data_IF_101900800894
#
_entry.id   IF_101900800894
#
_cell.length_a   1.000
_cell.length_b   1.000
_cell.length_c   1.000
_cell.angle_alpha   90.00
_cell.angle_beta   90.00
_cell.angle_gamma   90.00
#
_symmetry.space_group_name_H-M   'P 1'
#
loop_
_entity.id
_entity.type
_entity.pdbx_description
1 polymer ?
#
# COMPACT_ATOMS: atom_id res chain seq x y z
N UNK A 1 -2.62 -2.81 23.94
CA UNK A 1 -2.70 -3.62 22.86
C UNK A 1 -4.39 -4.12 22.98
N UNK A 2 -5.31 -4.64 22.33
CA UNK A 2 -6.62 -5.36 22.74
C UNK A 2 -6.29 -7.14 22.56
N UNK A 3 -6.73 -7.63 23.54
CA UNK A 3 -6.19 -8.65 23.58
C UNK A 3 -6.43 -9.87 22.53
N UNK A 4 -7.58 -9.42 21.49
CA UNK A 4 -7.28 -9.81 20.67
C UNK A 4 -6.80 -9.90 19.36
N UNK A 5 -6.10 -8.71 19.48
CA UNK A 5 -4.65 -8.39 18.49
C UNK A 5 -3.60 -9.38 18.91
N UNK A 6 -3.66 -9.28 20.52
CA UNK A 6 -2.28 -10.49 20.60
C UNK A 6 -2.44 -11.79 20.36
N UNK A 7 -3.18 -12.39 20.32
CA UNK A 7 -4.07 -13.77 19.89
C UNK A 7 -3.60 -13.83 18.60
N UNK A 8 -3.91 -12.80 17.65
CA UNK A 8 -3.90 -12.91 16.33
C UNK A 8 -2.25 -13.05 15.91
N UNK A 9 -1.64 -11.79 16.67
CA UNK A 9 -0.11 -12.10 15.98
C UNK A 9 0.35 -13.28 16.62
N UNK A 10 0.37 -13.85 18.06
CA UNK A 10 0.31 -14.97 18.27
C UNK A 10 0.14 -16.31 17.44
N UNK A 11 -0.79 -16.13 16.43
CA UNK A 11 -1.20 -17.06 15.77
C UNK A 11 -0.45 -17.34 13.97
N UNK A 12 0.43 -15.74 14.11
CA UNK A 12 1.15 -15.87 12.56
C UNK A 12 2.41 -16.81 13.06
N UNK A 13 2.89 -17.15 12.11
CA UNK A 13 4.43 -17.44 11.97
C UNK A 13 5.24 -16.69 12.22
N UNK A 14 6.32 -16.84 13.68
CA UNK A 14 6.87 -15.55 12.99
C UNK A 14 8.54 -15.50 12.89
N UNK A 15 9.02 -16.82 11.99
CA UNK A 15 10.01 -16.93 11.33
C UNK A 15 9.54 -16.39 9.55
N UNK A 16 8.56 -15.99 9.36
CA UNK A 16 8.26 -15.14 8.47
C UNK A 16 8.59 -13.67 8.19
N UNK A 17 8.82 -13.26 9.55
CA UNK A 17 9.16 -11.84 10.06
C UNK A 17 10.40 -11.81 10.99
N UNK A 18 10.85 -12.13 11.54
CA UNK A 18 12.19 -12.45 12.10
C UNK A 18 13.61 -11.59 11.60
N UNK A 19 14.43 -10.87 11.93
CA UNK A 19 15.77 -10.72 11.15
C UNK A 19 15.25 -10.36 9.92
N UNK A 20 14.25 -10.36 9.10
CA UNK A 20 13.79 -10.28 7.90
C UNK A 20 13.59 -8.56 7.54
N UNK A 21 13.69 -7.78 6.24
CA UNK A 21 13.54 -6.72 5.80
C UNK A 21 11.81 -6.59 5.49
N UNK A 22 11.66 -5.40 5.96
CA UNK A 22 10.07 -4.76 5.18
C UNK A 22 10.15 -3.83 5.23
N UNK A 23 9.57 -3.01 3.73
CA UNK A 23 9.88 -2.14 3.30
C UNK A 23 8.04 -1.53 3.34
N UNK A 24 7.65 -0.54 4.14
CA UNK A 24 6.09 0.07 3.88
C UNK A 24 6.30 1.63 3.17
N UNK A 25 5.31 1.68 1.96
CA UNK A 25 5.04 3.03 1.51
C UNK A 25 4.22 3.96 2.63
N UNK A 26 4.30 4.51 2.98
CA UNK A 26 3.41 5.59 3.48
C UNK A 26 3.13 4.92 5.30
N UNK A 27 4.69 4.41 5.39
CA UNK A 27 4.64 3.81 6.67
C UNK A 27 4.47 4.86 8.13
N UNK A 28 4.31 5.79 7.66
CA UNK A 28 4.39 6.97 9.15
C UNK A 28 3.31 7.87 9.59
N UNK A 29 2.19 7.07 9.14
CA UNK A 29 0.76 7.23 9.38
C UNK A 29 -0.25 6.47 9.22
N UNK A 30 -1.64 6.36 9.96
CA UNK A 30 -2.80 5.32 9.82
C UNK A 30 -2.02 3.93 9.64
N UNK A 31 -3.00 3.36 9.05
CA UNK A 31 -2.70 1.49 8.52
C UNK A 31 -1.20 1.47 8.38
N UNK A 32 -0.28 2.17 7.86
CA UNK A 32 0.81 2.33 7.20
C UNK A 32 1.76 2.06 8.53
N UNK A 33 1.71 3.12 9.66
CA UNK A 33 2.21 2.91 10.61
C UNK A 33 2.12 2.28 11.76
N UNK A 34 0.83 1.58 11.78
CA UNK A 34 0.41 0.53 12.37
C UNK A 34 0.54 -0.73 11.73
N UNK A 35 0.67 -1.01 10.65
CA UNK A 35 1.50 -2.26 9.91
C UNK A 35 3.34 -2.40 10.28
N UNK A 36 3.99 -1.12 10.62
CA UNK A 36 5.64 -0.69 10.48
C UNK A 36 5.73 -1.37 11.96
N UNK A 37 4.79 -0.81 13.08
CA UNK A 37 4.77 -1.52 14.28
C UNK A 37 4.87 -3.02 14.96
N UNK A 38 3.44 -3.54 13.75
CA UNK A 38 3.15 -4.70 14.23
C UNK A 38 4.60 -5.71 13.57
N UNK A 39 4.81 -5.68 12.42
CA UNK A 39 6.33 -6.12 11.69
C UNK A 39 7.26 -5.89 12.42
N UNK A 40 7.65 -4.25 13.44
CA UNK A 40 8.41 -4.68 14.28
C UNK A 40 8.56 -5.19 15.62
N UNK A 41 7.32 -5.48 15.49
CA UNK A 41 7.10 -6.65 17.41
C UNK A 41 7.60 -7.76 16.79
N UNK A 42 7.21 -8.26 15.69
CA UNK A 42 7.21 -9.65 15.32
C UNK A 42 8.83 -9.49 15.43
N UNK A 43 9.77 -8.58 15.31
CA UNK A 43 11.19 -9.11 15.44
C UNK A 43 11.93 -8.86 13.88
N UNK A 44 10.86 -7.94 13.25
CA UNK A 44 11.35 -7.62 11.74
C UNK A 44 12.06 -6.85 11.59
N UNK A 45 13.04 -6.13 10.71
CA UNK A 45 13.42 -4.93 10.15
C UNK A 45 12.68 -4.05 9.34
N UNK A 46 12.46 -2.82 9.79
CA UNK A 46 11.16 -1.78 9.23
C UNK A 46 11.74 -0.98 8.18
N UNK A 47 11.42 -0.58 7.13
CA UNK A 47 11.69 0.56 6.56
C UNK A 47 10.36 1.32 5.82
N UNK A 48 10.12 2.81 6.57
CA UNK A 48 9.45 3.01 6.42
C UNK A 48 9.64 4.39 5.27
N UNK A 49 9.35 3.98 4.16
CA UNK A 49 9.31 5.12 2.87
C UNK A 49 8.12 6.01 2.96
N UNK A 50 8.51 6.89 3.06
CA UNK A 50 7.08 8.12 2.85
C UNK A 50 7.96 9.52 2.35
N UNK A 51 7.24 10.53 2.06
CA UNK A 51 7.38 11.82 1.33
C UNK A 51 7.60 12.85 2.38
N UNK A 52 7.78 12.47 3.49
CA UNK A 52 8.50 13.48 4.63
C UNK A 52 8.82 13.26 5.87
N UNK A 53 10.74 13.16 5.56
CA UNK A 53 11.47 12.74 6.74
C UNK A 53 10.86 12.86 8.24
N UNK A 54 10.65 14.19 8.24
CA UNK A 54 10.11 14.55 9.71
C UNK A 54 9.14 13.79 10.39
N UNK A 55 8.00 13.75 9.32
CA UNK A 55 6.93 12.59 9.86
C UNK A 55 7.35 11.32 10.00
N UNK A 56 8.31 10.96 9.34
CA UNK A 56 8.82 9.54 9.16
C UNK A 56 9.52 9.32 10.56
N UNK A 57 10.75 10.40 11.07
CA UNK A 57 11.14 9.90 12.01
C UNK A 57 10.49 9.90 13.09
N UNK A 58 8.97 10.91 13.50
CA UNK A 58 8.49 10.97 14.52
C UNK A 58 7.91 9.36 14.34
N UNK A 59 7.51 8.80 13.24
CA UNK A 59 6.52 7.58 13.33
C UNK A 59 7.56 6.83 13.98
N UNK A 60 9.14 6.66 13.66
CA UNK A 60 10.31 5.41 13.95
C UNK A 60 10.11 6.14 15.20
N UNK A 61 10.28 6.36 16.07
CA UNK A 61 10.66 7.46 17.74
C UNK A 61 9.53 6.42 18.71
N UNK A 62 8.31 6.77 17.88
CA UNK A 62 6.69 6.48 18.42
C UNK A 62 6.90 4.83 18.36
N UNK A 63 6.75 3.98 17.07
CA UNK A 63 7.00 2.78 17.22
C UNK A 63 8.35 2.79 17.93
N UNK A 64 9.43 2.63 18.00
CA UNK A 64 10.85 1.98 18.68
C UNK A 64 10.78 2.67 20.72
N UNK A 65 9.70 3.34 20.74
CA UNK A 65 9.09 3.55 22.31
C UNK A 65 8.39 2.57 22.72
N UNK A 66 7.73 2.04 21.73
CA UNK A 66 6.57 1.35 21.67
C UNK A 66 6.90 -0.42 21.89
N UNK A 67 8.07 -0.42 21.29
CA UNK A 67 8.50 -1.89 20.91
C UNK A 67 10.06 -1.63 21.26
N UNK A 68 10.37 -2.44 22.06
CA UNK A 68 11.83 -2.15 22.61
C UNK A 68 12.70 -3.37 21.74
N UNK A 69 14.07 -2.60 20.91
CA UNK A 69 14.74 -3.06 19.84
C UNK A 69 13.91 -3.12 18.74
N UNK A 70 13.38 -2.43 18.38
CA UNK A 70 12.56 -2.27 17.24
C UNK A 70 13.55 -1.89 16.93
N UNK A 71 13.86 -2.46 15.12
CA UNK A 71 15.03 -2.16 14.07
C UNK A 71 14.10 -1.29 12.82
N UNK A 72 13.96 0.24 13.03
CA UNK A 72 13.19 0.72 12.10
C UNK A 72 14.49 1.74 11.36
N UNK A 73 14.52 2.13 9.67
CA UNK A 73 14.72 3.36 9.39
C UNK A 73 13.07 3.84 8.66
N UNK A 74 13.96 5.05 8.06
CA UNK A 74 12.85 6.06 7.27
C UNK A 74 13.96 6.46 6.29
N UNK A 75 13.33 6.35 4.68
CA UNK A 75 13.55 7.19 3.33
C UNK A 75 12.88 7.48 2.51
N UNK A 76 12.78 9.00 2.16
CA UNK A 76 12.30 9.87 0.98
C UNK A 76 12.24 8.72 0.16
N UNK A 77 10.27 8.79 0.31
CA UNK A 77 9.39 8.15 -1.43
C UNK A 77 8.58 9.37 -1.68
N UNK A 78 8.43 10.05 -2.42
CA UNK A 78 7.11 10.72 -3.05
C UNK A 78 7.14 10.07 -4.34
N UNK A 79 5.70 9.23 -4.55
CA UNK A 79 5.12 8.75 -5.57
C UNK A 79 4.28 9.76 -6.36
N UNK A 80 4.15 10.88 -6.23
CA UNK A 80 3.65 12.18 -7.00
C UNK A 80 5.16 12.59 -7.52
N UNK A 81 6.52 12.11 -7.56
CA UNK A 81 7.79 12.82 -8.18
C UNK A 81 8.36 11.43 -8.87
N UNK A 82 8.60 11.52 -10.11
CA UNK A 82 9.23 10.49 -10.38
C UNK A 82 10.74 10.33 -10.15
N UNK A 83 11.43 11.82 -9.94
CA UNK A 83 12.92 11.85 -9.46
C UNK A 83 12.89 11.18 -8.45
N UNK A 84 12.21 11.21 -7.40
CA UNK A 84 11.78 10.61 -6.20
C UNK A 84 11.44 9.29 -6.07
N UNK A 85 10.60 8.65 -6.73
CA UNK A 85 10.80 7.06 -6.94
C UNK A 85 12.19 6.39 -8.16
N UNK A 86 12.54 7.29 -8.98
CA UNK A 86 14.56 7.13 -8.95
C UNK A 86 15.51 6.70 -8.18
N UNK A 87 15.50 7.90 -7.39
CA UNK A 87 16.06 8.40 -6.10
C UNK A 87 16.27 7.04 -5.15
N UNK A 88 14.92 6.56 -5.21
CA UNK A 88 14.40 6.06 -3.72
C UNK A 88 14.88 4.22 -4.26
N UNK A 89 14.60 4.06 -5.42
CA UNK A 89 15.04 2.86 -6.28
C UNK A 89 16.77 2.61 -6.05
N UNK A 90 17.36 3.09 -6.80
CA UNK A 90 18.89 3.77 -6.47
C UNK A 90 19.29 3.91 -5.60
N UNK A 91 19.12 3.82 -4.17
CA UNK A 91 19.53 3.82 -3.10
C UNK A 91 19.35 2.76 -2.48
N UNK A 92 18.30 2.08 -2.63
CA UNK A 92 17.75 0.47 -2.36
C UNK A 92 19.12 -0.59 -3.02
N UNK A 93 19.10 -0.33 -4.38
CA UNK A 93 20.27 -1.31 -5.10
C UNK A 93 21.37 -0.74 -4.64
N UNK A 94 22.33 0.53 -4.50
CA UNK A 94 22.99 0.63 -4.00
C UNK A 94 23.74 0.12 -2.47
N UNK A 95 22.62 0.27 -1.68
CA UNK A 95 22.83 -0.26 -0.25
C UNK A 95 22.73 -2.07 -0.18
N UNK A 96 22.41 -2.73 -1.34
CA UNK A 96 22.40 -4.12 -1.02
C UNK A 96 21.11 -4.51 -0.09
N UNK A 97 20.30 -3.77 -0.25
CA UNK A 97 19.20 -3.80 1.16
C UNK A 97 18.66 -5.45 0.62
N UNK A 98 18.75 -6.40 1.41
CA UNK A 98 17.89 -7.56 1.75
C UNK A 98 16.62 -7.76 1.87
N UNK A 99 15.76 -7.45 0.82
CA UNK A 99 14.16 -7.22 1.08
C UNK A 99 13.52 -8.37 0.73
N UNK A 100 12.83 -9.28 1.75
CA UNK A 100 11.58 -10.39 2.14
C UNK A 100 10.60 -10.02 1.64
N UNK A 101 10.03 -8.25 2.01
CA UNK A 101 8.49 -7.75 1.82
C UNK A 101 8.37 -6.60 1.46
N UNK A 102 7.77 -5.91 0.42
CA UNK A 102 7.32 -5.00 -0.20
C UNK A 102 6.14 -4.19 -0.25
N UNK A 103 5.41 -3.22 0.54
CA UNK A 103 3.81 -3.36 1.00
C UNK A 103 3.80 -1.66 0.52
N UNK A 104 2.88 -1.84 -1.15
CA UNK A 104 2.52 -0.53 -1.47
C UNK A 104 1.01 -0.03 -0.53
N UNK A 105 1.55 0.01 0.29
CA UNK A 105 0.36 0.89 1.65
C UNK A 105 0.26 2.25 1.05
N UNK A 106 0.78 2.89 0.76
CA UNK A 106 0.76 4.61 0.49
C UNK A 106 -0.01 4.80 -0.60
N UNK A 107 -0.69 6.13 -0.54
CA UNK A 107 -2.12 6.55 -1.06
C UNK A 107 -2.60 7.58 -0.85
N UNK A 108 -3.65 8.53 -1.88
CA UNK A 108 -3.76 9.73 -1.32
C UNK A 108 -5.39 9.48 -1.55
N UNK A 109 -6.31 9.87 -0.42
CA UNK A 109 -7.73 10.32 -0.71
C UNK A 109 -8.34 11.55 -0.69
N UNK A 110 -9.02 11.94 -1.82
CA UNK A 110 -9.90 13.05 -1.76
C UNK A 110 -8.86 14.04 -1.87
N UNK A 111 -7.40 13.87 -2.25
CA UNK A 111 -6.57 15.28 -2.21
C UNK A 111 -7.09 16.51 -2.25
N UNK A 112 -6.36 17.77 -2.19
CA UNK A 112 -6.52 18.93 -3.20
C UNK A 112 -6.89 18.87 -4.29
N UNK A 113 -7.53 19.50 -5.55
CA UNK A 113 -7.43 19.22 -6.93
C UNK A 113 -5.74 19.33 -7.66
N UNK A 114 -4.99 18.92 -8.80
CA UNK A 114 -4.05 19.56 -8.44
C UNK A 114 -3.40 17.97 -9.42
N UNK A 115 -1.89 18.53 -9.83
CA UNK A 115 -1.09 17.47 -11.04
C UNK A 115 0.13 17.03 -9.85
N UNK A 116 0.66 16.06 -10.15
CA UNK A 116 1.79 15.48 -9.74
C UNK A 116 3.27 16.14 -10.49
N UNK A 117 4.15 16.04 -10.29
CA UNK A 117 5.44 16.97 -10.67
C UNK A 117 5.43 16.84 -12.04
N UNK A 118 5.28 15.53 -12.24
CA UNK A 118 5.22 14.94 -14.09
C UNK A 118 4.15 15.11 -14.38
N UNK A 119 3.33 15.78 -14.13
CA UNK A 119 2.06 16.35 -15.11
C UNK A 119 0.73 15.44 -14.82
N UNK A 120 0.67 14.58 -14.47
CA UNK A 120 -0.59 13.65 -13.99
C UNK A 120 -1.59 13.81 -12.91
N UNK A 121 -2.89 14.06 -13.31
CA UNK A 121 -3.97 13.97 -12.54
C UNK A 121 -3.37 13.29 -10.44
N UNK A 122 -3.39 13.98 -9.52
CA UNK A 122 -2.78 13.71 -8.60
C UNK A 122 -2.93 12.06 -7.76
N UNK A 123 -4.35 11.91 -7.92
CA UNK A 123 -4.93 10.64 -7.38
C UNK A 123 -4.37 9.77 -7.99
N UNK A 124 -4.75 9.44 -9.60
CA UNK A 124 -4.26 8.48 -10.45
C UNK A 124 -2.52 8.52 -10.51
N UNK A 125 -2.01 9.47 -10.53
CA UNK A 125 -0.25 9.82 -10.37
C UNK A 125 0.03 9.13 -9.56
N UNK A 126 -0.84 9.48 -8.28
CA UNK A 126 0.35 8.76 -7.12
C UNK A 126 -0.17 7.32 -6.76
N UNK A 127 -1.71 7.47 -6.93
CA UNK A 127 -2.48 5.77 -6.58
C UNK A 127 -1.83 4.61 -7.19
N UNK A 128 -1.86 4.85 -8.70
CA UNK A 128 -1.57 4.37 -9.96
C UNK A 128 -0.23 3.89 -10.31
N UNK A 129 0.31 5.28 -11.02
CA UNK A 129 1.14 5.18 -11.57
C UNK A 129 2.57 5.42 -11.40
N UNK A 130 2.03 6.00 -10.14
CA UNK A 130 4.09 6.30 -9.50
C UNK A 130 4.22 4.88 -9.11
N UNK A 131 3.00 4.63 -8.04
CA UNK A 131 3.22 2.95 -7.06
C UNK A 131 3.60 1.85 -8.53
N UNK A 132 3.01 1.94 -9.73
CA UNK A 132 3.12 0.81 -10.94
C UNK A 132 4.56 1.29 -11.32
N UNK A 133 5.11 2.13 -11.63
CA UNK A 133 6.51 2.89 -11.97
C UNK A 133 7.43 2.19 -10.82
N UNK A 134 7.37 2.45 -9.79
CA UNK A 134 8.18 2.43 -8.68
C UNK A 134 8.25 0.80 -8.52
N UNK A 135 7.15 0.03 -8.63
CA UNK A 135 6.85 -1.71 -8.70
C UNK A 135 7.96 -2.37 -10.04
N UNK A 136 7.70 -1.70 -11.07
CA UNK A 136 8.29 -2.01 -12.14
C UNK A 136 9.49 -2.01 -11.95
N UNK A 137 10.31 -1.07 -11.68
CA UNK A 137 11.87 -0.38 -11.19
C UNK A 137 12.33 -1.30 -9.99
N UNK A 138 11.58 -1.70 -9.43
CA UNK A 138 11.64 -2.85 -8.37
C UNK A 138 11.75 -4.46 -8.58
N UNK A 139 11.19 -4.74 -9.63
CA UNK A 139 11.01 -6.02 -10.35
C UNK A 139 12.46 -6.55 -10.02
N UNK A 140 13.00 -6.30 -11.36
CA UNK A 140 14.97 -6.69 -11.29
C UNK A 140 15.79 -6.77 -10.41
N UNK A 141 15.60 -6.01 -9.39
CA UNK A 141 16.30 -6.14 -7.97
C UNK A 141 15.87 -7.36 -7.18
N UNK A 142 14.21 -7.08 -7.13
CA UNK A 142 13.51 -8.48 -6.05
C UNK A 142 13.82 -9.89 -7.15
N UNK A 143 13.49 -9.75 -8.05
CA UNK A 143 14.21 -11.06 -8.94
C UNK A 143 16.09 -11.65 -8.44
N UNK A 144 16.53 -10.75 -8.10
CA UNK A 144 18.10 -11.08 -8.30
C UNK A 144 18.41 -11.40 -6.74
N UNK A 145 17.18 -11.39 -6.11
CA UNK A 145 17.70 -11.56 -4.35
C UNK A 145 17.48 -13.32 -4.34
N UNK A 146 18.12 -14.07 -3.32
CA UNK A 146 18.26 -15.06 -3.32
C UNK A 146 17.62 -16.12 -2.50
N UNK A 147 16.16 -15.38 -2.16
CA UNK A 147 14.92 -15.59 -1.86
C UNK A 147 13.84 -15.17 -1.98
N UNK A 148 12.84 -15.57 -1.69
CA UNK A 148 11.32 -15.18 -2.21
C UNK A 148 11.10 -13.92 -1.42
N UNK A 149 10.94 -12.75 -2.15
CA UNK A 149 9.87 -11.19 -1.93
C UNK A 149 8.82 -11.42 -2.12
N UNK A 150 7.65 -11.31 -1.02
CA UNK A 150 6.14 -10.75 -0.78
C UNK A 150 6.23 -9.47 -1.13
N UNK A 151 5.63 -8.95 -2.15
CA UNK A 151 4.80 -7.26 -2.97
C UNK A 151 3.52 -7.50 -2.49
N UNK A 152 3.24 -6.99 -1.54
CA UNK A 152 1.58 -6.57 -1.06
C UNK A 152 1.04 -5.24 -1.80
N UNK A 153 0.06 -4.92 -2.91
CA UNK A 153 -0.28 -3.89 -2.98
C UNK A 153 -1.88 -3.79 -2.48
N UNK A 154 -1.95 -2.17 -1.41
CA UNK A 154 -3.03 -1.77 -0.69
C UNK A 154 -4.24 -1.89 -1.78
N UNK A 155 -4.99 -2.83 -1.77
CA UNK A 155 -6.47 -2.45 -2.63
C UNK A 155 -7.37 -1.60 -1.83
N UNK A 156 -8.67 -1.86 -2.39
CA UNK A 156 -9.62 -1.13 -1.79
C UNK A 156 -10.95 -1.77 -1.83
N UNK A 157 -12.14 -1.56 -1.36
CA UNK A 157 -13.51 -2.17 -1.83
C UNK A 157 -14.47 -1.41 -2.85
N UNK A 158 -13.67 0.20 -2.95
CA UNK A 158 -13.99 0.88 -3.65
C UNK A 158 -13.19 0.40 -5.36
N UNK A 159 -12.82 -0.35 -5.01
CA UNK A 159 -12.18 -0.92 -6.22
C UNK A 159 -13.17 -1.81 -7.70
N UNK A 160 -13.96 -2.28 -6.84
CA UNK A 160 -15.45 -2.66 -7.34
C UNK A 160 -16.10 -1.57 -8.02
N UNK A 161 -16.20 -0.03 -7.33
CA UNK A 161 -17.37 0.68 -7.94
C UNK A 161 -17.01 1.18 -9.53
N UNK A 162 -16.13 1.22 -9.92
CA UNK A 162 -15.92 1.96 -11.33
C UNK A 162 -14.79 1.19 -12.11
N UNK A 163 -14.78 1.01 -13.66
CA UNK A 163 -14.27 0.42 -14.61
C UNK A 163 -13.05 1.26 -14.71
N UNK A 164 -11.94 0.50 -14.68
CA UNK A 164 -10.61 1.63 -15.05
C UNK A 164 -10.58 2.73 -16.04
N UNK A 165 -10.32 4.03 -16.34
CA UNK A 165 -10.46 4.78 -17.52
C UNK A 165 -9.50 5.39 -17.15
N UNK A 166 -7.87 5.41 -18.42
CA UNK A 166 -6.74 5.76 -18.96
C UNK A 166 -6.98 8.10 -18.95
N UNK A 167 -8.13 7.84 -19.14
CA UNK A 167 -8.40 9.20 -19.57
C UNK A 167 -8.24 10.35 -17.94
N UNK A 168 -8.11 9.55 -17.15
CA UNK A 168 -8.27 10.12 -15.90
C UNK A 168 -6.35 10.44 -15.65
N UNK A 169 -5.35 9.72 -16.01
CA UNK A 169 -4.31 10.25 -15.85
C UNK A 169 -3.89 11.42 -16.92
N UNK A 170 -4.58 11.94 -17.68
CA UNK A 170 -4.43 13.62 -18.92
C UNK A 170 -4.92 13.93 -18.15
N UNK A 171 -5.53 14.21 -16.96
CA UNK A 171 -6.58 15.60 -16.50
C UNK A 171 -7.28 16.04 -17.16
N UNK A 172 -8.20 15.42 -18.23
CA UNK A 172 -9.15 15.78 -19.22
C UNK A 172 -10.42 15.18 -18.42
N UNK A 173 -10.10 14.13 -18.26
CA UNK A 173 -11.25 13.45 -17.40
C UNK A 173 -11.28 13.55 -15.61
N UNK A 174 -12.38 14.67 -15.01
CA UNK A 174 -12.56 15.14 -13.72
C UNK A 174 -13.68 14.98 -13.11
N UNK A 175 -13.54 13.60 -12.95
CA UNK A 175 -14.91 13.53 -12.14
C UNK A 175 -14.69 12.97 -10.73
N UNK A 176 -15.66 13.63 -9.79
CA UNK A 176 -15.36 13.73 -8.40
C UNK A 176 -14.52 12.84 -7.60
N UNK A 177 -14.24 13.63 -6.88
CA UNK A 177 -12.71 13.37 -5.80
C UNK A 177 -12.78 11.65 -5.56
N UNK A 178 -14.34 11.21 -4.81
CA UNK A 178 -14.46 9.32 -4.76
C UNK A 178 -14.33 8.63 -5.77
N UNK A 179 -14.91 9.42 -7.44
CA UNK A 179 -14.86 8.05 -8.20
C UNK A 179 -13.51 8.22 -8.59
N UNK A 180 -12.80 9.59 -8.62
CA UNK A 180 -11.20 9.41 -9.10
C UNK A 180 -10.21 8.27 -8.03
N UNK A 181 -10.43 8.32 -7.10
CA UNK A 181 -10.19 7.78 -5.93
C UNK A 181 -10.44 5.91 -5.99
N UNK A 182 -11.62 5.83 -6.44
CA UNK A 182 -11.99 4.10 -6.63
C UNK A 182 -11.19 4.03 -8.41
N UNK A 183 -11.31 4.99 -9.17
CA UNK A 183 -10.69 4.34 -10.31
C UNK A 183 -9.25 3.90 -10.21
N UNK A 184 -8.51 4.77 -9.71
CA UNK A 184 -7.19 4.48 -9.40
C UNK A 184 -7.03 3.78 -8.52
N UNK A 185 -7.91 2.99 -7.23
CA UNK A 185 -7.54 1.79 -7.26
C UNK A 185 -8.21 0.45 -7.68
N UNK A 186 -9.02 0.95 -8.38
CA UNK A 186 -9.07 -0.41 -9.52
C UNK A 186 -8.07 -0.95 -10.67
N UNK A 187 -7.67 0.45 -10.99
CA UNK A 187 -6.31 0.57 -11.42
C UNK A 187 -5.04 -0.17 -11.45
N UNK A 188 -4.89 0.01 -9.97
CA UNK A 188 -3.60 -0.53 -9.00
C UNK A 188 -3.96 -1.94 -8.72
N UNK A 189 -5.33 -2.18 -8.47
CA UNK A 189 -5.92 -3.60 -7.85
C UNK A 189 -5.34 -4.54 -9.77
N UNK A 190 -6.01 -3.99 -10.44
CA UNK A 190 -5.91 -4.68 -11.92
C UNK A 190 -4.70 -4.92 -12.18
N UNK A 191 -3.93 -4.10 -12.07
CA UNK A 191 -2.14 -4.41 -12.37
C UNK A 191 -1.71 -5.60 -11.49
N UNK A 192 -1.81 -4.93 -10.60
CA UNK A 192 -1.33 -6.22 -8.97
C UNK A 192 -2.02 -7.59 -9.92
N UNK A 193 -3.25 -8.01 -10.05
CA UNK A 193 -3.84 -9.14 -10.62
C UNK A 193 -2.94 -9.82 -11.74
N UNK A 194 -2.87 -8.54 -13.06
CA UNK A 194 -2.29 -9.11 -14.75
C UNK A 194 -0.82 -9.43 -13.66
N UNK A 195 -0.31 -8.55 -12.76
CA UNK A 195 1.49 -9.10 -12.74
C UNK A 195 1.75 -10.08 -12.20
N UNK A 196 0.19 -10.37 -11.10
CA UNK A 196 0.59 -11.46 -10.30
C UNK A 196 0.50 -13.00 -10.99
N UNK A 197 -0.18 -12.90 -12.30
CA UNK A 197 -0.54 -14.12 -12.92
C UNK A 197 0.80 -14.43 -14.13
N UNK A 198 1.39 -13.29 -14.40
CA UNK A 198 2.85 -13.10 -15.25
C UNK A 198 3.87 -13.61 -14.39
N UNK A 199 4.01 -13.47 -12.76
CA UNK A 199 5.12 -14.30 -12.36
C UNK A 199 5.57 -14.98 -12.07
N UNK A 200 5.86 -15.76 -12.35
CA UNK A 200 6.91 -17.20 -11.81
C UNK A 200 7.66 -17.52 -11.17
N UNK A 201 8.68 -16.40 -11.02
CA UNK A 201 9.73 -16.86 -10.25
C UNK A 201 9.94 -16.44 -8.71
N UNK A 202 10.62 -16.01 -7.34
CA UNK A 202 10.73 -15.68 -6.59
C UNK A 202 9.60 -14.82 -6.18
N UNK A 203 9.61 -13.80 -7.03
CA UNK A 203 8.63 -12.38 -6.68
C UNK A 203 7.08 -13.00 -6.32
N UNK A 204 6.27 -12.87 -5.36
CA UNK A 204 4.65 -13.21 -5.11
C UNK A 204 4.24 -11.74 -4.68
N UNK A 205 3.09 -11.80 -5.88
CA UNK A 205 2.08 -10.79 -6.07
C UNK A 205 0.87 -11.04 -5.12
N UNK A 206 1.07 -10.48 -4.44
CA UNK A 206 0.11 -10.26 -3.21
C UNK A 206 -1.49 -9.14 -2.86
N UNK A 207 -2.24 -8.97 -2.58
CA UNK A 207 -3.45 -7.91 -2.89
C UNK A 207 -3.99 -8.05 -1.40
N UNK A 208 -3.75 -7.01 -0.16
CA UNK A 208 -4.77 -6.88 0.68
C UNK A 208 -5.61 -5.41 0.49
N UNK A 209 -7.20 -5.71 1.20
CA UNK A 209 -7.63 -4.45 2.16
C UNK A 209 -8.02 -4.52 2.99
N UNK A 210 -7.80 -2.65 3.63
CA UNK A 210 -7.88 -2.92 5.06
C UNK A 210 -8.97 -3.03 5.70
N UNK A 211 -9.66 -3.20 4.70
CA UNK A 211 -12.06 -2.36 5.46
C UNK A 211 -11.91 -1.28 5.56
N UNK A 212 -12.87 -0.74 5.83
CA UNK A 212 -13.35 0.26 6.28
C UNK A 212 -12.30 0.78 7.29
N UNK A 213 -11.48 2.01 6.92
CA UNK A 213 -10.73 2.41 8.52
C UNK A 213 -10.92 3.71 8.19
N UNK A 214 -11.30 4.17 10.09
CA UNK A 214 -11.35 4.97 10.19
C UNK A 214 -9.47 5.82 10.36
N UNK A 215 -9.27 6.65 9.06
CA UNK A 215 -7.72 7.11 9.61
C UNK A 215 -8.08 8.72 8.99
N UNK A 216 -6.86 9.80 9.98
CA UNK A 216 -6.73 11.02 9.57
C UNK A 216 -7.21 11.21 7.95
N UNK A 217 -7.36 10.25 6.92
CA UNK A 217 -7.41 10.43 5.54
C UNK A 217 -8.94 11.04 5.23
N UNK A 218 -9.93 10.50 5.86
CA UNK A 218 -11.17 10.26 6.09
C UNK A 218 -12.03 11.97 6.47
N UNK A 219 -11.88 12.58 7.64
CA UNK A 219 -11.68 13.95 8.18
C UNK A 219 -10.96 14.55 7.56
N UNK A 220 -9.88 15.06 6.23
CA UNK A 220 -9.30 16.07 5.74
C UNK A 220 -10.31 16.95 5.19
N UNK A 221 -10.46 17.86 4.58
CA UNK A 221 -11.35 18.67 4.44
C UNK A 221 -12.39 19.09 5.11
N UNK A 222 -13.18 18.64 6.18
CA UNK A 222 -14.70 18.87 6.76
C UNK A 222 -13.77 20.07 7.79
N UNK A 223 -14.57 20.74 7.78
CA UNK A 223 -15.01 22.10 9.06
C UNK A 223 -14.53 21.42 10.21
N UNK A 224 -13.72 21.65 11.24
CA UNK A 224 -13.05 21.21 12.22
C UNK A 224 -14.41 20.66 13.34
N UNK A 225 -15.30 21.61 13.77
CA UNK A 225 -16.85 20.74 14.79
C UNK A 225 -17.12 19.51 13.73
N UNK A 226 -17.62 19.71 12.30
CA UNK A 226 -18.18 18.73 12.03
C UNK A 226 -17.23 17.52 11.55
N UNK A 227 -15.41 17.62 11.82
CA UNK A 227 -15.07 16.84 11.29
C UNK A 227 -14.69 15.70 12.87
N UNK A 228 -14.98 16.45 14.10
CA UNK A 228 -15.02 16.17 15.40
C UNK A 228 -16.16 14.95 15.52
N UNK A 229 -17.32 15.70 15.28
CA UNK A 229 -18.91 14.53 14.72
C UNK A 229 -18.88 13.51 14.56
N UNK A 230 -18.11 13.93 12.93
CA UNK A 230 -18.17 13.00 11.99
C UNK A 230 -16.95 11.84 12.40
N UNK A 231 -15.94 11.94 12.97
CA UNK A 231 -15.17 11.37 13.48
C UNK A 231 -15.39 10.70 14.69
N UNK A 232 -16.10 11.13 15.58
CA UNK A 232 -16.65 10.14 16.74
C UNK A 232 -17.76 8.75 16.62
N UNK A 233 -18.65 9.62 15.35
CA UNK A 233 -19.38 8.46 15.18
C UNK A 233 -18.65 6.97 13.86
N UNK A 234 -18.20 7.80 13.36
CA UNK A 234 -16.90 7.05 12.35
C UNK A 234 -16.24 6.02 13.14
N UNK A 235 -15.42 6.54 14.48
CA UNK A 235 -14.92 5.65 15.59
C UNK A 235 -15.50 4.23 15.89
N UNK A 236 -17.09 4.54 16.00
CA UNK A 236 -17.66 3.35 16.67
C UNK A 236 -18.06 2.24 15.25
N UNK A 237 -17.85 2.74 14.64
CA UNK A 237 -18.62 1.74 13.28
C UNK A 237 -17.14 0.78 12.55
N UNK A 238 -16.08 1.95 12.24
CA UNK A 238 -15.03 1.78 11.40
C UNK A 238 -13.67 1.31 12.22
N UNK A 239 -13.05 0.32 11.35
CA UNK A 239 -11.94 -0.25 11.95
C UNK A 239 -10.96 0.65 12.86
N UNK A 240 -10.22 0.34 13.54
CA UNK A 240 -9.01 1.05 14.41
C UNK A 240 -7.99 0.41 12.88
N UNK A 241 -6.49 1.03 13.11
CA UNK A 241 -5.84 1.36 12.31
C UNK A 241 -4.91 -0.14 12.18
N UNK A 242 -4.91 -0.87 13.67
CA UNK A 242 -4.29 -1.87 14.46
C UNK A 242 -5.01 -3.04 13.41
N UNK A 243 -6.11 -3.35 13.40
CA UNK A 243 -7.23 -4.38 12.97
C UNK A 243 -7.12 -4.10 11.57
N UNK A 244 -7.31 -3.02 11.07
CA UNK A 244 -6.84 -3.33 9.72
C UNK A 244 -5.69 -3.87 8.91
N UNK A 245 -4.04 -3.18 10.19
CA UNK A 245 -2.98 -3.99 9.35
C UNK A 245 -2.88 -5.00 9.52
N UNK A 246 -4.39 -6.17 9.96
CA UNK A 246 -4.04 -7.59 9.86
C UNK A 246 -4.07 -7.74 8.57
N UNK A 247 -4.82 -7.15 7.64
CA UNK A 247 -4.87 -7.83 6.21
C UNK A 247 -3.64 -8.14 5.57
N UNK A 248 -3.02 -7.34 5.88
CA UNK A 248 -1.48 -6.88 5.27
C UNK A 248 -0.87 -8.35 6.18
N UNK A 249 -0.49 -7.80 7.36
CA UNK A 249 0.29 -9.27 8.01
C UNK A 249 -0.06 -10.60 7.46
N UNK A 250 -1.41 -10.84 7.44
CA UNK A 250 -1.63 -11.95 6.92
C UNK A 250 -1.40 -12.37 5.53
N UNK A 251 -1.30 -11.86 4.58
CA UNK A 251 -1.01 -12.04 3.16
C UNK A 251 0.51 -11.82 3.23
N UNK A 252 1.55 -11.33 3.81
CA UNK A 252 2.69 -11.46 4.31
C UNK A 252 3.13 -12.83 4.84
N UNK A 253 2.06 -13.06 5.68
CA UNK A 253 2.07 -14.58 6.79
C UNK A 253 2.01 -15.85 5.52
N UNK A 254 1.45 -15.50 4.97
CA UNK A 254 0.64 -16.76 4.14
C UNK A 254 1.52 -16.92 2.74
N UNK A 255 1.89 -15.77 2.40
CA UNK A 255 2.75 -15.66 1.10
C UNK A 255 1.96 -16.55 -0.01
N UNK A 256 0.22 -16.35 -0.03
CA UNK A 256 -0.05 -17.61 -1.05
C UNK A 256 -0.53 -16.43 -2.37
N UNK A 257 0.40 -16.81 -3.39
CA UNK A 257 -0.03 -15.83 -4.59
C UNK A 257 -1.78 -16.04 -5.26
N UNK A 258 -2.25 -15.33 -5.79
CA UNK A 258 -3.61 -14.84 -6.00
C UNK A 258 -4.79 -15.28 -4.92
N UNK A 259 -4.34 -14.67 -4.40
CA UNK A 259 -4.96 -14.51 -2.87
C UNK A 259 -5.65 -13.32 -2.40
N UNK A 260 -6.52 -13.00 -2.21
CA UNK A 260 -6.86 -11.47 -1.84
C UNK A 260 -7.51 -11.41 -0.14
N UNK A 261 -6.38 -10.65 0.00
CA UNK A 261 -6.82 -10.82 1.54
C UNK A 261 -7.88 -9.62 2.70
N UNK A 262 -8.23 -9.49 3.81
CA UNK A 262 -9.42 -8.52 3.72
C UNK A 262 -9.90 -8.87 5.44
N UNK A 263 -10.34 -7.87 5.58
CA UNK A 263 -11.39 -7.95 7.01
C UNK A 263 -12.33 -9.25 6.75
N UNK A 264 -12.00 -10.27 8.09
CA UNK A 264 -13.05 -11.30 7.93
C UNK A 264 -15.10 -11.28 8.17
N UNK A 265 -15.16 -10.12 8.64
CA UNK A 265 -16.36 -9.48 9.44
C UNK A 265 -17.30 -9.13 8.10
N UNK A 266 -18.64 -9.14 8.66
CA UNK A 266 -19.49 -8.85 6.94
C UNK A 266 -19.20 -7.53 6.11
N UNK A 267 -19.79 -8.23 4.80
CA UNK A 267 -19.20 -7.14 3.91
C UNK A 267 -17.47 -6.96 3.84
N UNK A 268 -16.69 -7.28 4.14
CA UNK A 268 -15.02 -7.44 4.67
C UNK A 268 -15.17 -6.27 4.66
N UNK A 269 -15.84 -5.35 6.25
CA UNK A 269 -15.89 -4.13 6.10
C UNK A 269 -14.78 -3.83 7.68
N UNK A 270 -15.04 -5.00 8.28
CA UNK A 270 -14.37 -5.04 9.66
C UNK A 270 -13.76 -6.49 10.05
N UNK A 271 -13.00 -6.74 10.94
CA UNK A 271 -12.72 -7.82 11.51
C UNK A 271 -10.93 -8.46 11.29
N UNK A 272 -10.47 -9.15 11.59
CA UNK A 272 -9.05 -9.39 11.69
C UNK A 272 -9.44 -9.76 9.81
N UNK A 273 -7.78 -10.04 9.55
CA UNK A 273 -7.38 -10.12 8.35
C UNK A 273 -7.87 -12.01 7.94
N UNK A 274 -8.24 -11.99 6.79
CA UNK A 274 -8.21 -13.77 6.25
C UNK A 274 -8.19 -13.63 4.33
N UNK A 275 -7.92 -14.39 3.92
CA UNK A 275 -8.03 -14.99 2.89
C UNK A 275 -9.35 -15.25 2.17
N UNK A 276 -9.40 -14.75 0.69
CA UNK A 276 -11.01 -14.95 0.50
C UNK A 276 -10.99 -14.96 -1.51
N UNK A 277 -11.88 -15.57 -2.10
CA UNK A 277 -11.37 -15.01 -3.67
C UNK A 277 -11.33 -13.84 -3.77
N UNK A 278 -11.07 -13.72 -5.41
CA UNK A 278 -11.12 -11.82 -5.62
C UNK A 278 -13.00 -11.92 -6.41
N UNK A 279 -13.58 -10.25 -5.89
CA UNK A 279 -14.48 -10.35 -6.53
C UNK A 279 -14.70 -10.25 -8.51
N UNK A 280 -15.88 -11.21 -8.75
CA UNK A 280 -15.84 -11.36 -10.02
C UNK A 280 -15.80 -10.03 -11.05
N UNK A 281 -16.14 -9.24 -10.60
CA UNK A 281 -15.96 -7.79 -11.43
C UNK A 281 -14.60 -7.16 -11.18
N UNK A 282 -13.74 -7.95 -10.42
CA UNK A 282 -12.34 -7.61 -10.38
C UNK A 282 -11.17 -8.51 -11.19
N UNK A 283 -12.09 -9.42 -12.30
CA UNK A 283 -11.01 -10.57 -12.06
C UNK A 283 -11.13 -10.11 -14.49
N UNK A 284 -11.99 -9.37 -14.46
CA UNK A 284 -11.67 -8.61 -16.16
C UNK A 284 -10.84 -7.63 -16.23
N UNK A 285 -10.34 -7.45 -17.58
CA UNK A 285 -9.48 -6.26 -18.35
C UNK A 285 -8.64 -6.02 -17.81
N UNK A 286 -7.91 -6.69 -16.53
CA UNK A 286 -6.57 -6.69 -16.02
C UNK A 286 -5.16 -6.57 -16.36
N UNK A 287 -5.10 -6.99 -17.88
CA UNK A 287 -3.84 -7.17 -19.29
C UNK A 287 -3.73 -5.63 -19.33
N UNK A 288 -4.53 -5.28 -19.67
CA UNK A 288 -5.01 -4.00 -20.35
C UNK A 288 -4.75 -2.83 -19.83
N UNK A 289 -4.47 -3.46 -18.73
CA UNK A 289 -4.19 -2.12 -16.90
C UNK A 289 -2.73 -1.93 -16.92
N UNK A 290 -2.15 -3.71 -17.35
CA UNK A 290 -0.65 -3.57 -17.25
C UNK A 290 0.14 -3.34 -18.25
N UNK A 291 -0.33 -3.51 -19.17
CA UNK A 291 0.12 -3.17 -20.77
C UNK A 291 0.30 -1.49 -20.52
N UNK A 292 -0.81 -1.00 -20.78
CA UNK A 292 -1.07 0.45 -20.40
C UNK A 292 -0.33 0.94 -19.32
N UNK A 293 -0.15 0.81 -17.96
CA UNK A 293 0.76 0.73 -17.32
C UNK A 293 2.13 0.75 -18.02
N UNK A 294 2.88 -0.55 -18.21
CA UNK A 294 3.91 -0.55 -18.64
C UNK A 294 4.24 0.33 -19.94
N UNK A 295 3.70 0.60 -20.67
CA UNK A 295 3.65 1.47 -22.21
C UNK A 295 3.77 3.06 -21.60
N UNK A 296 3.60 3.56 -20.62
CA UNK A 296 3.12 4.81 -19.97
C UNK A 296 4.79 4.71 -19.27
N UNK A 297 4.45 4.05 -18.55
CA UNK A 297 5.68 3.87 -17.63
C UNK A 297 7.44 4.06 -18.84
N UNK A 298 7.31 3.38 -19.88
CA UNK A 298 8.43 3.22 -20.85
C UNK A 298 8.65 4.88 -21.56
N UNK A 299 7.43 5.68 -21.99
CA UNK A 299 7.12 6.71 -22.46
C UNK A 299 7.90 7.71 -21.57
N UNK A 300 7.59 7.71 -20.47
CA UNK A 300 7.82 8.24 -18.96
C UNK A 300 9.52 8.15 -18.88
N UNK A 301 9.77 6.91 -18.48
CA UNK A 301 11.20 6.65 -18.42
C UNK A 301 12.43 7.06 -19.89
N UNK A 302 11.70 7.11 -20.92
CA UNK A 302 12.70 7.65 -22.35
C UNK A 302 12.81 9.01 -22.55
N UNK A 303 11.72 9.74 -21.48
CA UNK A 303 11.88 11.37 -21.68
C UNK A 303 13.13 12.18 -20.58
N UNK A 304 13.28 11.12 -19.65
CA UNK A 304 14.34 11.64 -18.44
C UNK A 304 15.61 11.26 -18.62
#
# INVERSE_FOLDING_TARGET
MKKSLIRYLSSLNPERFRGKTFVVTGGNSGIGKALCKELASLGARVVIACRSLERGQIAKEEIERSVPGANVTVRLLDLASLASILSFVSGLREEGLDIHGFVHNAGVFRPKDGLTEDGFEITAGTNFLGTGILNELLLPYFHALPHEVDVVFASSLSATWHRFDPRLLEGDFRPGKLKRYAISKRAIHGYAMALGQEEKGNVKILLAHPGVTFTPLFIKGYPKPFAALVGFFFRLFLHDPESAATSFLKALSEGKPSSYYGPRGLGHVSGKGTAYGFPKKLRKGNDAILSFLREKASEILIQK
#
